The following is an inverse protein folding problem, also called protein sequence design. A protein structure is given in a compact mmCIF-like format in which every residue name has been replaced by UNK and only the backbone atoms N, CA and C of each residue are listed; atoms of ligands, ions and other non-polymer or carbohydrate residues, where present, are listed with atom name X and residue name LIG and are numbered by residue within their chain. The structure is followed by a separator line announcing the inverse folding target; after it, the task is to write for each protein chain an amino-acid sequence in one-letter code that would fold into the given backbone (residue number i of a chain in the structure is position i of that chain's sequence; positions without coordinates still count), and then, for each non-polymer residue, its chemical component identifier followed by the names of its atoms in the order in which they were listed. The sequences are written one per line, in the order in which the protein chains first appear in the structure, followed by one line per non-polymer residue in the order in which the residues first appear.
data_IF_511894711112
#
_entry.id   IF_511894711112
#
_cell.length_a   1.000
_cell.length_b   1.000
_cell.length_c   1.000
_cell.angle_alpha   90.00
_cell.angle_beta   90.00
_cell.angle_gamma   90.00
#
_symmetry.space_group_name_H-M   'P 1'
#
loop_
_entity.id
_entity.type
_entity.pdbx_description
1 polymer ?
#
# COMPACT_ATOMS: atom_id res chain seq x y z
N UNK A 1 2.43 -84.09 35.97
CA UNK A 1 3.61 -83.55 35.32
C UNK A 1 3.63 -82.90 34.41
N UNK A 2 2.55 -82.83 33.31
CA UNK A 2 2.89 -82.32 32.05
C UNK A 2 2.34 -81.31 31.87
N UNK A 3 1.52 -80.52 32.39
CA UNK A 3 0.37 -79.55 32.70
C UNK A 3 1.22 -77.78 33.37
N UNK A 4 1.68 -78.69 34.30
CA UNK A 4 2.35 -76.97 35.03
C UNK A 4 3.44 -76.84 33.92
N UNK A 5 4.17 -77.43 33.37
CA UNK A 5 5.60 -76.87 32.18
C UNK A 5 4.71 -76.18 31.44
N UNK A 6 3.71 -76.43 31.13
CA UNK A 6 2.98 -75.87 29.64
C UNK A 6 2.88 -74.13 29.89
N UNK A 7 1.49 -74.21 31.05
CA UNK A 7 1.35 -72.89 31.55
C UNK A 7 2.47 -71.89 31.38
N UNK A 8 3.39 -72.43 32.69
CA UNK A 8 4.38 -71.07 33.01
C UNK A 8 5.47 -70.95 31.45
N UNK A 9 5.20 -71.76 30.31
CA UNK A 9 5.99 -71.44 29.23
C UNK A 9 4.84 -70.51 28.15
N UNK A 10 3.77 -70.78 28.82
CA UNK A 10 2.80 -69.60 28.09
C UNK A 10 2.72 -67.85 28.54
N UNK A 11 2.98 -68.30 29.94
CA UNK A 11 2.86 -66.98 30.69
C UNK A 11 4.56 -66.08 30.56
N UNK A 12 5.53 -67.17 29.90
CA UNK A 12 6.36 -66.31 29.86
C UNK A 12 7.05 -65.57 28.36
N UNK A 13 6.22 -66.20 27.16
CA UNK A 13 6.09 -66.36 26.16
C UNK A 13 5.06 -64.61 25.86
N UNK A 14 3.83 -64.73 26.83
CA UNK A 14 2.98 -63.30 27.26
C UNK A 14 3.82 -62.19 27.42
N UNK A 15 4.15 -62.28 28.47
CA UNK A 15 5.48 -61.50 29.27
C UNK A 15 6.59 -60.64 28.18
N UNK A 16 6.96 -61.23 27.60
CA UNK A 16 7.93 -61.40 26.49
C UNK A 16 7.56 -60.49 25.45
N UNK A 17 6.04 -60.98 24.88
CA UNK A 17 5.33 -59.34 24.03
C UNK A 17 5.11 -59.10 24.59
N UNK A 18 4.34 -58.65 25.26
CA UNK A 18 3.76 -57.66 26.31
C UNK A 18 4.85 -56.49 26.56
N UNK A 19 6.08 -57.04 27.03
CA UNK A 19 7.47 -56.23 26.73
C UNK A 19 7.89 -55.70 25.85
N UNK A 20 7.98 -56.40 24.40
CA UNK A 20 8.04 -55.91 23.17
C UNK A 20 7.39 -54.68 22.79
N UNK A 21 5.95 -55.18 23.21
CA UNK A 21 4.44 -53.75 22.99
C UNK A 21 4.75 -52.85 23.67
N UNK A 22 5.23 -52.84 24.50
CA UNK A 22 5.90 -51.68 25.91
C UNK A 22 6.84 -50.74 25.51
N UNK A 23 7.64 -51.72 25.20
CA UNK A 23 8.97 -51.18 24.16
C UNK A 23 8.44 -49.83 22.64
N UNK A 24 7.96 -50.96 22.09
CA UNK A 24 7.13 -49.85 20.76
C UNK A 24 6.07 -48.84 20.66
N UNK A 25 5.51 -48.95 21.82
CA UNK A 25 4.82 -47.96 22.11
C UNK A 25 5.35 -46.50 22.80
N UNK A 26 6.66 -47.27 23.79
CA UNK A 26 7.05 -46.08 24.54
C UNK A 26 8.24 -45.17 23.42
N UNK A 27 8.12 -45.73 22.53
CA UNK A 27 9.31 -45.32 21.30
C UNK A 27 8.52 -44.47 20.43
N UNK A 28 7.31 -45.05 20.28
CA UNK A 28 6.12 -44.17 19.48
C UNK A 28 5.55 -42.71 20.03
N UNK A 29 5.64 -43.29 21.53
CA UNK A 29 5.06 -41.92 22.10
C UNK A 29 6.29 -41.11 22.30
N UNK A 30 7.31 -41.64 22.14
CA UNK A 30 8.70 -40.45 22.23
C UNK A 30 8.76 -39.70 20.92
N UNK A 31 8.31 -40.34 20.08
CA UNK A 31 8.23 -39.53 18.62
C UNK A 31 7.21 -38.68 18.67
N UNK A 32 5.81 -39.09 19.19
CA UNK A 32 4.53 -37.94 18.65
C UNK A 32 5.02 -37.16 20.08
N UNK A 33 5.86 -37.51 20.84
CA UNK A 33 5.82 -35.65 21.81
C UNK A 33 6.63 -34.99 21.28
N UNK A 34 7.92 -35.54 20.43
CA UNK A 34 8.71 -34.91 19.76
C UNK A 34 8.37 -33.72 18.47
N UNK A 35 7.34 -34.47 17.64
CA UNK A 35 6.71 -34.13 16.39
C UNK A 35 5.60 -33.04 16.76
N UNK A 36 4.55 -33.36 17.82
CA UNK A 36 3.66 -32.32 18.61
C UNK A 36 5.02 -30.79 19.20
N UNK A 37 5.55 -31.41 20.25
CA UNK A 37 6.52 -30.25 20.39
C UNK A 37 6.88 -29.57 19.10
N UNK A 38 7.70 -29.71 17.95
CA UNK A 38 8.18 -29.37 16.79
C UNK A 38 6.71 -27.81 16.16
N UNK A 39 5.66 -28.55 16.21
CA UNK A 39 4.32 -28.09 15.68
C UNK A 39 3.90 -27.18 16.60
N UNK A 40 4.33 -27.54 18.10
CA UNK A 40 3.45 -25.56 18.73
C UNK A 40 4.78 -24.89 18.47
N UNK A 41 6.02 -25.05 18.06
CA UNK A 41 7.22 -23.98 17.82
C UNK A 41 6.46 -22.78 16.07
N UNK A 42 6.36 -24.01 15.32
CA UNK A 42 5.72 -23.53 14.11
C UNK A 42 4.73 -22.92 14.22
N UNK A 43 3.68 -23.38 15.08
CA UNK A 43 1.81 -22.74 15.36
C UNK A 43 2.56 -21.23 16.05
N UNK A 44 3.85 -20.96 16.82
CA UNK A 44 4.32 -19.86 17.71
C UNK A 44 4.64 -18.84 16.61
N UNK A 45 5.52 -19.39 15.67
CA UNK A 45 6.48 -18.95 14.51
C UNK A 45 5.62 -18.23 14.05
N UNK A 46 4.30 -19.00 13.53
CA UNK A 46 2.74 -18.21 12.71
C UNK A 46 1.99 -17.31 13.38
N UNK A 47 1.70 -17.35 14.93
CA UNK A 47 1.15 -16.72 15.40
C UNK A 47 1.81 -14.83 15.51
N UNK A 48 3.34 -15.32 15.70
CA UNK A 48 3.95 -14.10 16.16
C UNK A 48 3.99 -13.68 14.39
N UNK A 49 4.27 -13.93 13.41
CA UNK A 49 4.37 -13.57 11.89
C UNK A 49 2.52 -12.51 12.07
N UNK A 50 1.29 -13.48 12.17
CA UNK A 50 0.25 -12.46 11.88
C UNK A 50 -0.01 -11.60 12.73
N UNK A 51 0.91 -11.54 13.90
CA UNK A 51 0.74 -10.53 15.15
C UNK A 51 1.48 -9.27 14.81
N UNK A 52 2.49 -9.93 13.95
CA UNK A 52 3.49 -8.48 13.43
C UNK A 52 2.28 -7.42 12.50
N UNK A 53 2.46 -8.40 11.34
CA UNK A 53 1.68 -8.22 10.01
C UNK A 53 -0.19 -7.29 10.23
N UNK A 54 -0.93 -7.82 11.40
CA UNK A 54 -1.69 -7.12 12.20
C UNK A 54 -1.39 -5.70 12.52
N UNK A 55 -0.34 -5.89 13.33
CA UNK A 55 0.87 -4.33 14.36
C UNK A 55 0.76 -3.31 13.13
N UNK A 56 1.35 -4.15 12.04
CA UNK A 56 1.55 -3.12 10.77
C UNK A 56 0.61 -2.18 9.60
N UNK A 57 -0.96 -3.25 10.01
CA UNK A 57 -2.26 -2.85 9.21
C UNK A 57 -2.56 -1.28 9.72
N UNK A 58 -2.60 -1.00 10.83
CA UNK A 58 -3.43 0.34 11.08
C UNK A 58 -2.20 1.48 10.78
N UNK A 59 -0.51 1.20 10.64
CA UNK A 59 0.59 2.27 10.10
C UNK A 59 0.14 2.15 8.39
N UNK A 60 -0.20 1.54 7.98
CA UNK A 60 -0.78 1.54 6.37
C UNK A 60 -1.50 1.72 6.36
N UNK A 61 -3.16 1.91 6.88
CA UNK A 61 -3.85 2.66 6.76
C UNK A 61 -3.69 3.87 7.24
N UNK A 62 -3.01 4.49 8.28
CA UNK A 62 -2.73 5.78 8.33
C UNK A 62 -1.89 6.56 7.31
N UNK A 63 -0.60 5.73 6.43
CA UNK A 63 -0.04 6.25 5.38
C UNK A 63 -1.01 6.60 4.29
N UNK A 64 -2.02 5.36 4.15
CA UNK A 64 -2.91 5.81 2.80
C UNK A 64 -3.95 6.66 3.41
N UNK A 65 -4.65 7.10 4.36
CA UNK A 65 -5.33 8.88 4.78
C UNK A 65 -4.59 9.54 4.39
N UNK A 66 -2.97 9.76 4.61
CA UNK A 66 -2.19 10.81 4.50
C UNK A 66 -2.27 11.15 3.38
N UNK A 67 -2.17 10.24 2.50
CA UNK A 67 -1.72 9.98 0.90
C UNK A 67 -3.05 10.39 0.03
N UNK A 68 -3.88 9.83 0.48
CA UNK A 68 -5.18 10.57 -0.46
C UNK A 68 -5.72 11.95 0.32
N UNK A 69 -5.30 12.32 1.34
CA UNK A 69 -5.33 13.53 1.14
C UNK A 69 -4.37 15.02 0.58
N UNK A 70 -3.10 14.36 0.93
CA UNK A 70 -2.20 14.62 -0.04
C UNK A 70 -2.53 14.78 -1.57
N UNK A 71 -3.17 13.58 -1.81
CA UNK A 71 -3.62 13.43 -3.51
C UNK A 71 -4.85 14.79 -3.63
N UNK A 72 -5.85 14.64 -2.70
CA UNK A 72 -6.82 15.86 -2.94
C UNK A 72 -6.48 16.99 -2.78
N UNK A 73 -5.75 17.34 -2.30
CA UNK A 73 -4.31 18.84 -2.11
C UNK A 73 -4.00 19.09 -3.28
N UNK A 74 -3.33 18.08 -4.05
CA UNK A 74 -2.69 18.36 -5.31
C UNK A 74 -3.39 18.53 -6.20
N UNK A 75 -4.71 17.98 -6.41
CA UNK A 75 -5.76 17.73 -7.66
C UNK A 75 -6.51 19.42 -6.91
N UNK A 76 -6.02 19.59 -6.01
CA UNK A 76 -7.14 21.36 -6.09
C UNK A 76 -6.07 22.36 -6.41
N UNK A 77 -4.58 22.02 -6.03
CA UNK A 77 -3.68 22.96 -6.36
C UNK A 77 -3.95 22.93 -7.97
N UNK A 78 -3.72 21.62 -8.21
CA UNK A 78 -3.84 21.95 -10.42
C UNK A 78 -4.86 22.09 -10.85
N UNK A 79 -6.23 22.20 -10.33
CA UNK A 79 -7.66 22.90 -10.63
C UNK A 79 -6.93 24.60 -10.73
N UNK A 80 -6.46 25.01 -9.87
CA UNK A 80 -6.16 26.12 -9.36
C UNK A 80 -5.34 27.02 -9.97
N UNK A 81 -4.28 25.94 -10.69
CA UNK A 81 -3.41 26.65 -11.83
C UNK A 81 -4.08 26.55 -12.79
N UNK A 82 -5.03 25.43 -13.32
CA UNK A 82 -5.32 25.53 -15.06
C UNK A 82 -6.35 26.77 -14.50
N UNK A 83 -7.01 27.04 -13.71
CA UNK A 83 -7.85 28.44 -13.89
C UNK A 83 -6.97 29.68 -13.34
N UNK A 84 -6.02 29.77 -12.97
CA UNK A 84 -4.92 30.95 -13.28
C UNK A 84 -4.26 31.17 -14.73
N UNK A 85 -4.07 29.64 -15.13
CA UNK A 85 -3.78 29.96 -16.38
C UNK A 85 -4.42 30.32 -17.36
N UNK A 86 -5.63 29.80 -17.47
CA UNK A 86 -6.82 30.31 -18.46
C UNK A 86 -7.19 32.26 -18.08
N UNK A 87 -6.62 32.31 -16.75
CA UNK A 87 -6.87 34.27 -16.78
C UNK A 87 -5.78 34.53 -17.30
N UNK A 88 -4.56 34.45 -17.25
CA UNK A 88 -3.32 34.75 -17.96
C UNK A 88 -3.55 34.83 -19.39
N UNK A 89 -4.10 34.00 -20.08
CA UNK A 89 -4.13 33.67 -21.18
C UNK A 89 -5.16 34.88 -21.95
N UNK A 90 -6.22 34.98 -21.18
CA UNK A 90 -7.40 35.68 -21.62
C UNK A 90 -7.10 37.02 -21.32
N UNK A 91 -5.96 37.31 -20.33
CA UNK A 91 -4.99 39.05 -20.33
C UNK A 91 -4.56 39.03 -21.44
N UNK A 92 -3.33 37.82 -21.89
CA UNK A 92 -2.77 38.57 -23.12
C UNK A 92 -3.40 38.23 -24.44
N UNK A 93 -4.58 37.91 -24.56
CA UNK A 93 -5.71 37.95 -25.73
C UNK A 93 -6.10 39.60 -25.46
N UNK A 94 -6.41 39.65 -24.45
CA UNK A 94 -7.53 41.02 -24.35
C UNK A 94 -6.04 41.95 -24.36
N UNK A 95 -4.61 42.19 -23.69
CA UNK A 95 -3.95 43.20 -24.38
C UNK A 95 -3.43 43.32 -25.61
N UNK A 96 -3.46 42.49 -26.33
CA UNK A 96 -2.58 41.81 -27.92
C UNK A 96 -3.81 42.90 -28.88
N UNK A 97 -4.90 42.86 -28.27
CA UNK A 97 -6.28 43.18 -28.98
C UNK A 97 -5.80 44.57 -28.53
N UNK A 98 -5.88 45.41 -27.60
CA UNK A 98 -5.50 46.83 -27.34
C UNK A 98 -4.30 47.02 -27.89
N UNK A 99 -3.21 46.31 -27.64
CA UNK A 99 -2.05 46.84 -28.61
C UNK A 99 -2.37 46.97 -29.98
N UNK A 100 -3.29 46.25 -30.89
CA UNK A 100 -3.92 46.59 -32.47
C UNK A 100 -4.65 47.87 -32.09
N UNK A 101 -5.72 48.08 -31.26
CA UNK A 101 -6.62 49.06 -31.72
C UNK A 101 -5.07 49.99 -31.37
N UNK A 102 -4.42 50.15 -30.37
CA UNK A 102 -3.51 51.68 -30.47
C UNK A 102 -2.69 51.76 -31.23
N UNK A 103 -2.55 50.70 -32.07
CA UNK A 103 -1.64 51.21 -33.41
C UNK A 103 -2.34 51.76 -34.49
N UNK A 104 -3.93 51.50 -35.00
CA UNK A 104 -4.87 51.75 -35.79
C UNK A 104 -4.92 53.06 -35.15
N UNK A 105 -5.40 53.27 -33.86
CA UNK A 105 -5.38 54.95 -33.61
C UNK A 105 -4.40 55.77 -33.73
N UNK A 106 -3.08 55.15 -33.68
CA UNK A 106 -1.58 56.06 -34.27
C UNK A 106 -1.35 55.96 -35.38
N UNK A 107 -1.88 55.33 -36.41
CA UNK A 107 -1.76 55.24 -37.55
C UNK A 107 -2.81 56.50 -38.23
N UNK A 108 -4.01 56.12 -37.39
CA UNK A 108 -5.14 57.24 -38.13
C UNK A 108 -5.01 58.79 -37.52
N UNK A 109 -4.24 58.81 -36.52
CA UNK A 109 -3.92 60.24 -35.67
C UNK A 109 -3.13 60.49 -36.80
N UNK A 110 -2.08 60.02 -36.91
CA UNK A 110 -0.99 60.05 -37.99
C UNK A 110 -1.32 60.70 -39.35
N UNK A 111 -2.62 59.88 -40.50
CA UNK A 111 -3.01 60.52 -41.41
C UNK A 111 -3.89 61.72 -41.41
N UNK A 112 -4.45 62.10 -40.81
CA UNK A 112 -5.31 63.14 -39.83
C UNK A 112 -4.45 64.67 -39.78
N UNK A 113 -2.86 64.31 -39.17
CA UNK A 113 -2.12 65.27 -39.11
C UNK A 113 -1.39 65.77 -40.13
N UNK A 114 -1.54 64.52 -41.49
CA UNK A 114 -0.60 64.77 -42.68
C UNK A 114 -2.16 65.43 -43.20
N UNK A 115 -3.13 65.30 -43.51
CA UNK A 115 -4.32 65.83 -44.33
C UNK A 115 -4.21 67.10 -43.77
N UNK A 116 -4.43 67.40 -42.02
CA UNK A 116 -4.98 69.03 -41.81
C UNK A 116 -4.03 69.37 -41.11
N UNK A 117 -3.37 70.31 -41.64
CA UNK A 117 -1.66 70.76 -40.97
C UNK A 117 -1.66 72.37 -39.84
N UNK A 118 -3.48 72.62 -39.75
CA UNK A 118 -3.71 73.60 -38.77
C UNK A 118 -4.12 72.85 -37.64
N UNK A 119 -4.65 71.67 -37.56
CA UNK A 119 -5.49 70.81 -36.19
C UNK A 119 -4.43 70.82 -35.13
N UNK A 120 -4.84 71.23 -34.28
CA UNK A 120 -4.15 70.65 -32.68
C UNK A 120 -4.47 69.38 -32.45
N UNK A 121 -3.24 68.49 -32.79
CA UNK A 121 -3.43 67.04 -32.64
C UNK A 121 -2.05 66.44 -31.76
N UNK A 122 -2.72 65.53 -30.90
CA UNK A 122 -1.29 64.68 -29.49
C UNK A 122 -0.39 64.89 -30.42
N UNK A 123 0.55 65.59 -29.86
CA UNK A 123 2.53 65.26 -30.11
C UNK A 123 2.86 63.87 -31.03
N UNK A 124 3.29 64.12 -31.72
CA UNK A 124 3.80 62.57 -32.63
C UNK A 124 4.61 61.38 -30.84
N UNK A 125 5.42 62.00 -30.56
CA UNK A 125 6.57 61.68 -29.16
C UNK A 125 5.02 60.91 -27.53
N UNK A 126 3.97 61.78 -28.12
CA UNK A 126 3.16 61.10 -27.12
C UNK A 126 2.37 59.79 -27.24
N UNK A 127 1.92 60.00 -29.12
CA UNK A 127 1.69 58.37 -29.42
C UNK A 127 2.58 57.74 -29.59
N UNK A 128 3.67 57.55 -29.61
CA UNK A 128 4.85 56.86 -29.87
C UNK A 128 4.91 56.17 -28.34
N UNK A 129 4.59 57.26 -26.92
CA UNK A 129 4.50 56.55 -26.08
C UNK A 129 4.02 55.95 -25.27
N UNK A 130 2.73 55.93 -25.57
CA UNK A 130 1.32 55.50 -25.51
C UNK A 130 1.47 53.67 -26.16
N UNK A 131 2.20 54.55 -27.72
CA UNK A 131 1.89 52.45 -28.43
C UNK A 131 3.28 51.64 -27.40
N UNK A 132 4.76 52.60 -27.00
CA UNK A 132 5.45 51.82 -26.32
C UNK A 132 5.01 51.15 -25.08
N UNK A 133 4.15 51.67 -24.34
CA UNK A 133 3.90 51.53 -23.09
C UNK A 133 2.41 50.00 -23.59
N UNK A 134 1.78 50.20 -24.30
CA UNK A 134 1.64 48.79 -24.22
C UNK A 134 1.59 47.70 -25.22
N UNK A 135 2.93 47.98 -25.71
CA UNK A 135 4.11 46.95 -26.13
C UNK A 135 4.23 46.22 -24.63
N UNK A 136 5.09 47.40 -23.70
CA UNK A 136 5.56 46.64 -22.53
C UNK A 136 4.35 45.98 -21.95
N UNK A 137 2.96 46.18 -21.85
CA UNK A 137 2.21 45.84 -21.03
C UNK A 137 1.78 44.65 -21.75
N UNK A 138 1.89 43.95 -22.98
CA UNK A 138 2.28 42.74 -23.68
C UNK A 138 3.37 41.81 -22.92
N UNK A 139 4.79 42.56 -23.37
CA UNK A 139 5.50 41.72 -23.01
C UNK A 139 5.16 41.08 -21.41
N UNK A 140 4.77 41.88 -20.56
CA UNK A 140 4.22 41.36 -18.97
C UNK A 140 3.22 40.22 -18.76
N UNK A 141 2.21 40.20 -20.04
CA UNK A 141 1.57 39.44 -20.00
C UNK A 141 1.56 37.82 -20.67
N UNK A 142 2.84 38.31 -21.26
CA UNK A 142 3.30 37.01 -22.14
C UNK A 142 3.79 36.18 -21.00
N UNK A 143 5.04 37.27 -20.41
CA UNK A 143 5.77 37.07 -19.14
C UNK A 143 4.97 35.67 -17.96
N UNK A 144 3.94 36.67 -17.61
CA UNK A 144 2.48 35.71 -16.93
C UNK A 144 2.44 34.79 -17.46
N UNK A 145 1.64 34.56 -18.64
CA UNK A 145 1.88 33.41 -19.52
C UNK A 145 2.71 32.26 -18.81
N UNK A 146 3.39 32.64 -19.48
CA UNK A 146 5.08 31.26 -19.58
C UNK A 146 4.85 30.97 -18.12
N UNK A 147 4.93 32.24 -16.99
CA UNK A 147 5.07 31.71 -15.42
C UNK A 147 4.00 30.44 -15.09
N UNK A 148 2.40 31.14 -15.51
CA UNK A 148 1.44 29.84 -15.38
C UNK A 148 1.15 28.55 -16.17
N UNK A 149 1.89 28.64 -16.90
CA UNK A 149 2.83 27.31 -17.66
C UNK A 149 3.52 26.83 -17.08
N UNK A 150 4.58 27.19 -16.52
CA UNK A 150 5.51 26.19 -15.67
C UNK A 150 5.22 25.77 -14.39
N UNK A 151 4.03 26.72 -13.67
CA UNK A 151 3.08 26.19 -12.32
C UNK A 151 2.19 25.58 -12.69
N UNK A 152 1.53 25.01 -14.08
CA UNK A 152 0.73 24.39 -13.93
C UNK A 152 1.40 22.77 -14.23
N UNK A 153 2.28 22.72 -15.15
CA UNK A 153 3.23 21.46 -15.52
C UNK A 153 4.00 21.06 -13.97
N UNK A 154 4.17 21.90 -12.76
CA UNK A 154 4.56 21.80 -11.66
C UNK A 154 3.79 20.65 -11.23
N UNK A 155 2.52 21.61 -11.64
CA UNK A 155 1.55 20.93 -10.68
C UNK A 155 1.01 19.70 -10.91
N UNK A 156 0.57 19.53 -12.19
CA UNK A 156 0.51 18.09 -13.05
C UNK A 156 1.21 17.09 -12.60
N UNK A 157 2.46 17.13 -12.62
CA UNK A 157 3.34 16.77 -11.51
C UNK A 157 3.27 15.90 -10.41
N UNK A 158 3.20 16.88 -9.48
CA UNK A 158 3.33 16.79 -7.95
C UNK A 158 1.64 16.04 -7.66
N UNK A 159 0.45 16.17 -8.69
CA UNK A 159 -1.01 15.33 -8.43
C UNK A 159 -0.55 13.65 -9.17
N UNK A 160 0.35 13.57 -10.35
CA UNK A 160 1.09 12.22 -10.90
C UNK A 160 1.47 11.43 -9.99
N UNK A 161 2.56 12.07 -9.12
CA UNK A 161 3.24 11.72 -8.12
C UNK A 161 2.36 11.38 -7.09
N UNK A 162 1.46 12.17 -6.57
CA UNK A 162 0.87 11.94 -5.16
C UNK A 162 -0.33 10.61 -5.60
N UNK A 163 -0.94 10.50 -6.76
CA UNK A 163 -1.82 9.44 -7.46
C UNK A 163 -0.95 8.14 -7.27
N UNK A 164 0.20 8.48 -7.89
CA UNK A 164 1.36 6.93 -7.81
C UNK A 164 1.61 6.43 -6.58
N UNK A 165 1.64 7.22 -5.41
CA UNK A 165 2.30 6.79 -4.08
C UNK A 165 0.77 6.33 -3.69
N UNK A 166 -0.33 6.88 -3.84
CA UNK A 166 -1.48 6.47 -3.08
C UNK A 166 -1.75 5.12 -3.39
N UNK A 167 -1.87 4.67 -5.25
CA UNK A 167 -2.15 3.28 -6.01
C UNK A 167 -0.83 2.22 -4.84
N UNK A 168 0.29 2.58 -5.04
CA UNK A 168 1.06 1.57 -3.90
C UNK A 168 0.74 1.29 -2.88
N UNK A 169 0.58 2.33 -2.10
CA UNK A 169 0.11 2.63 -0.74
C UNK A 169 -1.18 1.30 -0.76
N UNK A 170 -2.14 1.50 -1.86
CA UNK A 170 -3.33 0.82 -1.81
C UNK A 170 -2.77 -0.96 -1.60
N UNK A 171 -2.28 -0.82 -2.26
CA UNK A 171 -1.44 -2.15 -3.12
C UNK A 171 -1.05 -2.68 -2.26
N UNK A 172 -0.17 -2.29 -0.84
CA UNK A 172 0.49 -2.80 -0.01
C UNK A 172 -0.48 -2.87 1.38
N UNK A 173 -1.71 -2.02 1.18
CA UNK A 173 -2.20 -2.77 2.51
C UNK A 173 -3.24 -3.67 1.86
N UNK A 174 -3.52 -4.12 0.51
CA UNK A 174 -4.62 -5.31 0.32
C UNK A 174 -3.55 -6.47 0.66
N UNK A 175 -2.33 -6.02 0.24
CA UNK A 175 -1.27 -7.04 0.00
C UNK A 175 -1.13 -7.71 1.39
N UNK A 176 -1.40 -7.25 2.71
CA UNK A 176 -1.28 -7.02 4.07
C UNK A 176 -2.52 -7.64 4.52
N UNK A 177 -3.61 -7.40 4.08
CA UNK A 177 -4.88 -8.16 4.01
C UNK A 177 -5.21 -9.53 4.02
N UNK A 178 -4.46 -9.53 2.57
CA UNK A 178 -4.68 -11.04 2.02
C UNK A 178 -3.58 -11.85 2.90
N UNK A 179 -2.36 -11.08 3.61
CA UNK A 179 -1.50 -12.03 4.17
C UNK A 179 -2.22 -12.63 5.54
N UNK A 180 -2.26 -11.89 6.19
CA UNK A 180 -3.70 -12.06 7.33
C UNK A 180 -4.57 -12.99 7.20
N UNK A 181 -5.32 -13.27 6.40
CA UNK A 181 -6.11 -14.20 5.95
C UNK A 181 -5.34 -15.34 5.94
N UNK A 182 -4.58 -15.40 4.85
CA UNK A 182 -3.27 -16.81 4.73
C UNK A 182 -2.89 -16.98 5.77
N UNK A 183 -1.91 -16.13 6.62
CA UNK A 183 -1.81 -16.80 8.27
C UNK A 183 -2.60 -17.00 9.04
N UNK A 184 -3.94 -16.95 9.11
CA UNK A 184 -5.20 -16.96 10.03
C UNK A 184 -5.41 -18.48 9.84
N UNK A 185 -5.21 -18.72 8.47
CA UNK A 185 -5.42 -20.05 7.89
C UNK A 185 -4.85 -21.18 7.85
N UNK A 186 -3.17 -20.95 8.13
CA UNK A 186 -2.33 -21.72 8.48
C UNK A 186 -2.05 -22.12 10.13
N UNK A 187 -2.38 -20.67 10.69
CA UNK A 187 -2.76 -21.18 12.26
C UNK A 187 -3.71 -22.28 12.64
N UNK A 188 -5.31 -21.90 11.85
CA UNK A 188 -6.04 -22.77 12.20
C UNK A 188 -5.73 -24.18 11.96
N UNK A 189 -4.88 -24.23 10.45
CA UNK A 189 -4.67 -25.74 10.51
C UNK A 189 -3.63 -26.23 11.47
N UNK A 190 -2.65 -25.76 11.83
CA UNK A 190 -1.51 -26.28 12.60
C UNK A 190 -2.16 -26.74 14.33
N UNK A 191 -3.32 -25.86 14.46
CA UNK A 191 -3.93 -26.24 15.29
C UNK A 191 -4.90 -27.04 15.29
N UNK A 192 -5.29 -27.47 14.65
CA UNK A 192 -5.66 -29.02 14.12
C UNK A 192 -5.04 -30.40 14.46
N UNK A 193 -3.46 -30.04 13.61
CA UNK A 193 -2.68 -30.97 13.85
C UNK A 193 -2.20 -31.34 15.27
N UNK A 194 -2.20 -29.73 16.02
CA UNK A 194 -2.03 -30.21 16.57
C UNK A 194 -2.70 -31.17 18.18
N UNK A 195 -4.10 -31.13 17.98
CA UNK A 195 -5.29 -31.42 18.15
C UNK A 195 -4.95 -32.95 18.01
N UNK A 196 -4.95 -33.22 16.44
CA UNK A 196 -4.86 -34.77 16.52
C UNK A 196 -3.22 -35.40 16.51
N UNK A 197 -2.14 -34.58 17.42
CA UNK A 197 -1.07 -35.34 17.84
C UNK A 197 -1.50 -35.31 19.72
N UNK A 198 -2.26 -34.49 19.94
CA UNK A 198 -2.54 -34.53 21.29
C UNK A 198 -3.56 -35.97 21.63
N UNK A 199 -4.46 -36.24 20.20
CA UNK A 199 -5.71 -37.60 20.53
C UNK A 199 -4.32 -38.86 20.42
N UNK A 200 -3.72 -38.45 19.74
CA UNK A 200 -2.69 -39.88 19.13
C UNK A 200 -1.70 -40.30 20.18
N UNK A 201 -1.56 -38.98 21.27
CA UNK A 201 -0.24 -39.19 22.44
C UNK A 201 -1.18 -39.84 23.76
N UNK A 202 -2.58 -39.31 23.93
CA UNK A 202 -3.19 -40.23 24.74
C UNK A 202 -3.41 -41.38 24.33
N UNK A 203 -3.83 -41.94 23.32
CA UNK A 203 -4.09 -43.14 23.30
C UNK A 203 -3.07 -43.95 23.28
N UNK A 204 -1.83 -43.64 22.71
CA UNK A 204 -0.61 -44.52 22.81
C UNK A 204 -0.50 -44.68 24.71
N UNK A 205 -0.10 -43.91 25.21
CA UNK A 205 -0.41 -43.19 27.03
C UNK A 205 -1.33 -44.54 27.36
N UNK A 206 -2.56 -44.51 27.28
CA UNK A 206 -3.48 -45.71 27.52
C UNK A 206 -3.40 -46.89 27.04
N UNK A 207 -2.80 -47.37 25.95
CA UNK A 207 -1.63 -48.48 25.69
C UNK A 207 -1.41 -49.03 26.21
N UNK A 208 -0.22 -48.16 26.47
CA UNK A 208 1.19 -48.22 27.66
C UNK A 208 0.35 -48.64 29.13
N UNK A 209 -0.16 -48.01 29.62
CA UNK A 209 -1.16 -48.30 31.00
C UNK A 209 -1.78 -49.60 30.85
N UNK A 210 -2.46 -49.89 29.59
CA UNK A 210 -2.72 -51.45 29.42
C UNK A 210 -2.28 -52.26 29.68
N UNK A 211 -1.19 -52.41 28.73
CA UNK A 211 0.15 -53.29 28.54
C UNK A 211 0.83 -53.60 29.99
N UNK A 212 0.98 -52.28 30.79
CA UNK A 212 1.71 -52.55 32.45
C UNK A 212 0.56 -53.47 33.17
N UNK A 213 -0.57 -52.86 33.38
CA UNK A 213 -1.32 -53.54 34.50
C UNK A 213 -1.55 -55.17 33.62
N UNK A 214 -1.49 -55.60 32.12
CA UNK A 214 -1.51 -56.74 31.94
C UNK A 214 -0.14 -57.74 32.04
N UNK A 215 0.70 -56.64 32.24
CA UNK A 215 2.42 -57.21 33.26
C UNK A 215 2.30 -57.77 34.56
N UNK A 216 1.28 -56.77 35.38
CA UNK A 216 1.00 -56.48 36.74
C UNK A 216 0.69 -58.02 37.42
N UNK A 217 -0.66 -58.04 36.43
CA UNK A 217 -1.56 -59.23 36.77
C UNK A 217 -0.64 -60.54 36.05
N UNK A 218 0.02 -60.96 35.73
CA UNK A 218 0.60 -61.72 34.85
C UNK A 218 1.54 -63.05 35.85
#
# INVERSE_FOLDING_TARGET
MKTIKNDVTNSEKNLKTHQEQLNTNRDKLKNLLNDHRNHRKTLAQGAEKLRQIIEELPTAHLKLCNLLKKEKDSKQQLENAKHSGKIAEQNLKTTNKALTLGQEAFDTMNKFSRENRQAQVVGHDTKQRMLEERKTDVEKAKGECENQKKLLEKRENDYTTATSERIQAEKALENLEKQIEIEKNNINESKKILNNFEQDIEKVEKQISDILVNIENA
#
